data_IF_381588673157
#
_entry.id   IF_381588673157
#
_cell.length_a   1.000
_cell.length_b   1.000
_cell.length_c   1.000
_cell.angle_alpha   90.00
_cell.angle_beta   90.00
_cell.angle_gamma   90.00
#
_symmetry.space_group_name_H-M   'P 1'
#
loop_
_entity.id
_entity.type
_entity.pdbx_description
1 polymer ?
#
# COMPACT_ATOMS: atom_id res chain seq x y z
N UNK A 1 3.05 -40.67 24.93
CA UNK A 1 2.11 -39.08 25.52
C UNK A 1 2.23 -38.86 23.76
N UNK A 2 0.97 -38.78 23.47
CA UNK A 2 -0.08 -37.77 22.12
C UNK A 2 -0.16 -36.27 22.34
N UNK A 3 0.45 -35.55 22.11
CA UNK A 3 -0.10 -33.92 21.22
C UNK A 3 -1.08 -34.11 20.80
N UNK A 4 -2.53 -33.91 21.05
CA UNK A 4 -3.47 -33.59 20.10
C UNK A 4 -2.59 -32.22 19.68
N UNK A 5 -2.48 -32.55 18.06
CA UNK A 5 -2.04 -31.27 17.65
C UNK A 5 -3.58 -30.26 17.76
N UNK A 6 -3.68 -29.54 18.52
CA UNK A 6 -4.69 -28.50 18.55
C UNK A 6 -4.75 -27.86 16.72
N UNK A 7 -6.14 -28.86 16.54
CA UNK A 7 -6.54 -28.56 14.94
C UNK A 7 -7.29 -27.22 15.45
N UNK A 8 -7.09 -25.75 15.77
CA UNK A 8 -7.89 -24.77 15.55
C UNK A 8 -7.57 -24.15 14.87
N UNK A 9 -8.94 -24.25 13.49
CA UNK A 9 -8.65 -23.25 12.25
C UNK A 9 -9.01 -21.54 12.59
N UNK A 10 -7.84 -21.03 12.73
CA UNK A 10 -7.73 -19.62 12.61
C UNK A 10 -8.40 -19.35 11.79
N UNK A 11 -10.05 -18.38 12.68
CA UNK A 11 -11.03 -18.06 12.24
C UNK A 11 -10.92 -16.46 11.80
N UNK A 12 -9.45 -15.65 12.16
CA UNK A 12 -9.55 -14.59 11.80
C UNK A 12 -8.31 -13.59 10.82
N UNK A 13 -8.35 -13.36 10.53
CA UNK A 13 -7.09 -12.25 9.83
C UNK A 13 -7.50 -10.74 9.94
N UNK A 14 -6.05 -10.12 10.40
CA UNK A 14 -6.61 -8.66 9.81
C UNK A 14 -5.83 -8.74 8.55
N UNK A 15 -6.75 -7.77 7.63
CA UNK A 15 -6.63 -7.59 5.99
C UNK A 15 -5.74 -5.80 6.01
N UNK A 16 -5.30 -5.64 5.85
CA UNK A 16 -4.51 -4.34 5.35
C UNK A 16 -4.68 -4.16 4.17
N UNK A 17 -5.34 -3.43 3.53
CA UNK A 17 -5.74 -2.64 2.15
C UNK A 17 -5.38 -1.95 1.45
N UNK A 18 -4.60 -1.73 0.55
CA UNK A 18 -4.12 -0.35 -0.67
C UNK A 18 -3.20 0.64 0.61
N UNK A 19 -2.59 0.79 0.98
CA UNK A 19 -1.92 0.84 1.97
C UNK A 19 -0.65 1.19 1.35
N UNK A 20 -0.41 1.67 0.41
CA UNK A 20 1.01 2.05 -0.42
C UNK A 20 1.34 2.92 -0.62
N UNK A 21 2.39 4.02 -1.12
CA UNK A 21 2.72 5.50 -1.65
C UNK A 21 1.89 6.30 -2.29
N UNK A 22 1.19 5.11 -3.24
CA UNK A 22 0.34 6.32 -4.19
C UNK A 22 -0.92 6.58 -3.60
N UNK A 23 -1.56 5.96 -2.77
CA UNK A 23 -2.93 6.58 -2.19
C UNK A 23 -2.17 7.59 -0.64
N UNK A 24 -1.13 7.08 -0.15
CA UNK A 24 -0.79 8.18 1.19
C UNK A 24 0.18 9.35 0.63
N UNK A 25 1.20 9.05 -0.10
CA UNK A 25 2.67 9.75 -0.05
C UNK A 25 2.27 11.08 -0.24
N UNK A 26 2.84 12.34 0.72
CA UNK A 26 2.78 13.21 0.33
C UNK A 26 3.73 13.73 -0.55
N UNK A 27 4.95 12.73 -0.82
CA UNK A 27 6.09 13.40 -2.28
C UNK A 27 5.35 13.05 -3.38
N UNK A 28 3.66 12.17 -3.86
CA UNK A 28 3.27 12.61 -4.96
C UNK A 28 2.19 14.00 -4.72
N UNK A 29 2.24 14.49 -3.88
CA UNK A 29 1.11 15.44 -3.37
C UNK A 29 -0.45 15.13 -2.86
N UNK A 30 0.23 14.28 -2.11
CA UNK A 30 -1.20 13.64 -1.33
C UNK A 30 -1.59 14.66 0.00
N UNK A 31 -2.21 14.58 0.75
CA UNK A 31 -2.23 16.21 1.52
C UNK A 31 -1.72 15.18 3.19
N UNK A 32 -0.57 15.63 3.56
CA UNK A 32 -0.06 15.69 4.66
C UNK A 32 -0.61 14.93 6.00
N UNK A 33 -1.83 15.75 6.21
CA UNK A 33 -2.52 15.29 7.56
C UNK A 33 -3.85 14.64 7.02
N UNK A 34 -3.85 13.71 5.80
CA UNK A 34 -4.48 12.65 5.41
C UNK A 34 -5.21 11.65 7.03
N UNK A 35 -6.03 11.41 6.75
CA UNK A 35 -7.24 10.03 7.33
C UNK A 35 -6.67 9.05 7.18
N UNK A 36 -6.14 9.02 5.81
CA UNK A 36 -5.22 7.59 6.11
C UNK A 36 -3.50 7.21 6.37
N UNK A 37 -2.69 8.79 6.91
CA UNK A 37 -1.94 8.83 7.64
C UNK A 37 -1.68 8.33 9.15
N UNK A 38 -3.39 8.97 9.65
CA UNK A 38 -3.78 8.35 10.90
C UNK A 38 -4.11 7.39 11.20
N UNK A 39 -4.71 6.58 9.77
CA UNK A 39 -4.89 4.99 10.33
C UNK A 39 -3.71 4.40 10.16
N UNK A 40 -2.47 4.71 9.32
CA UNK A 40 -1.54 3.90 9.00
C UNK A 40 -0.59 3.89 10.95
N UNK A 41 -0.61 5.28 11.16
CA UNK A 41 -0.27 5.35 12.75
C UNK A 41 -0.83 4.40 13.90
N UNK A 42 -2.18 4.44 13.44
CA UNK A 42 -2.95 3.33 14.86
C UNK A 42 -2.71 1.71 14.15
N UNK A 43 -2.55 1.89 12.69
CA UNK A 43 -2.43 0.21 12.93
C UNK A 43 -0.89 -0.05 13.29
N UNK A 44 0.30 0.85 13.13
CA UNK A 44 1.36 0.81 13.27
C UNK A 44 1.46 0.41 15.28
N UNK A 45 0.88 1.33 15.97
CA UNK A 45 1.27 1.78 17.03
C UNK A 45 0.39 0.47 17.98
N UNK A 46 -0.80 0.30 17.55
CA UNK A 46 -1.96 -0.20 18.14
C UNK A 46 -2.38 -2.08 18.06
N UNK A 47 -2.74 -1.97 16.56
CA UNK A 47 -3.81 -2.59 15.53
C UNK A 47 -2.61 -3.75 15.71
N UNK A 48 -1.33 -3.72 14.79
CA UNK A 48 -0.45 -4.57 14.15
C UNK A 48 -0.06 -5.59 15.17
N UNK A 49 0.44 -5.00 16.50
CA UNK A 49 1.36 -5.08 17.75
C UNK A 49 0.26 -6.02 18.68
N UNK A 50 -0.92 -5.90 18.39
CA UNK A 50 -2.36 -6.47 19.35
C UNK A 50 -2.83 -7.90 18.77
N UNK A 51 -2.83 -7.60 17.35
CA UNK A 51 -3.20 -9.01 16.17
C UNK A 51 -1.80 -9.96 16.70
N UNK A 52 -0.59 -9.54 16.04
CA UNK A 52 0.99 -10.50 16.63
C UNK A 52 0.47 -11.10 17.88
N UNK A 53 0.43 -10.19 19.04
CA UNK A 53 0.34 -10.98 20.03
C UNK A 53 -0.70 -12.32 20.30
N UNK A 54 -2.18 -11.76 19.50
CA UNK A 54 -3.15 -12.69 19.47
C UNK A 54 -2.69 -13.84 18.11
N UNK A 55 -1.62 -14.13 17.88
CA UNK A 55 -1.58 -14.99 16.97
C UNK A 55 -2.39 -14.88 15.85
N UNK A 56 -2.55 -13.60 15.42
CA UNK A 56 -4.35 -13.47 14.42
C UNK A 56 -3.37 -12.61 13.06
N UNK A 57 -2.99 -13.71 11.83
CA UNK A 57 -2.71 -13.21 10.54
C UNK A 57 -2.58 -11.89 10.35
N UNK A 58 -1.59 -11.26 9.69
CA UNK A 58 -2.05 -9.94 8.94
C UNK A 58 -1.31 -10.11 7.36
N UNK A 59 -2.54 -10.07 6.54
CA UNK A 59 -2.79 -10.08 5.13
C UNK A 59 -2.14 -8.22 4.96
N UNK A 60 -1.83 -8.55 4.01
CA UNK A 60 -1.35 -6.92 2.75
C UNK A 60 -1.75 -7.39 1.16
N UNK A 61 -2.53 -6.86 1.19
CA UNK A 61 -3.50 -6.76 -0.18
C UNK A 61 -3.10 -5.36 -0.39
N UNK A 62 -2.44 -4.82 -1.92
CA UNK A 62 -2.48 -3.99 -2.76
C UNK A 62 -2.30 -4.44 -4.02
N UNK A 63 -2.00 -2.90 -4.63
CA UNK A 63 -1.99 -2.76 -6.13
C UNK A 63 -0.69 -3.21 -6.71
N UNK A 64 -0.78 -3.98 -7.80
CA UNK A 64 0.32 -4.73 -8.13
C UNK A 64 0.50 -5.29 -9.86
N UNK A 65 0.00 -4.20 -10.60
CA UNK A 65 -0.69 -4.63 -12.19
C UNK A 65 1.31 -5.37 -12.69
N UNK A 66 1.31 -6.64 -13.37
CA UNK A 66 2.06 -6.83 -14.47
C UNK A 66 1.72 -6.02 -15.89
N UNK A 67 2.93 -6.49 -16.70
CA UNK A 67 2.29 -5.43 -18.28
C UNK A 67 1.74 -6.39 -18.59
N UNK A 68 1.21 -8.07 -18.56
CA UNK A 68 0.50 -8.84 -19.38
C UNK A 68 -0.95 -8.77 -18.34
N UNK A 69 -1.21 -7.81 -17.42
CA UNK A 69 -2.39 -7.74 -16.70
C UNK A 69 -3.26 -6.41 -17.72
N UNK A 70 -2.26 -5.48 -18.47
CA UNK A 70 -2.78 -4.28 -18.93
C UNK A 70 -3.03 -4.73 -20.03
N UNK A 71 -2.53 -5.60 -20.63
CA UNK A 71 -3.02 -6.83 -22.00
C UNK A 71 -4.67 -7.03 -21.88
N UNK A 72 -5.09 -7.18 -21.08
CA UNK A 72 -6.37 -8.28 -20.50
C UNK A 72 -6.55 -7.28 -19.77
N UNK A 73 -6.98 -6.00 -19.79
CA UNK A 73 -7.74 -5.35 -18.37
C UNK A 73 -8.65 -4.71 -19.25
N UNK A 74 -9.72 -4.90 -18.65
CA UNK A 74 -10.53 -4.36 -19.58
C UNK A 74 -10.75 -2.31 -19.64
N UNK A 75 -10.93 -2.36 -20.67
CA UNK A 75 -11.02 -0.96 -21.24
C UNK A 75 -11.40 0.37 -20.20
N UNK A 76 -13.09 -0.39 -19.44
CA UNK A 76 -12.91 0.43 -18.29
C UNK A 76 -12.14 0.94 -17.42
N UNK A 77 -11.37 0.15 -16.81
CA UNK A 77 -10.39 -0.06 -15.84
C UNK A 77 -8.77 0.49 -16.63
N UNK A 78 -8.56 0.52 -17.81
CA UNK A 78 -7.44 0.76 -18.29
C UNK A 78 -7.40 2.03 -18.86
N UNK A 79 -8.76 2.41 -19.01
CA UNK A 79 -8.97 3.91 -19.62
C UNK A 79 -9.74 5.45 -18.68
N UNK A 80 -10.65 4.90 -17.63
CA UNK A 80 -11.62 5.21 -17.11
C UNK A 80 -11.86 4.91 -15.61
N UNK A 81 -11.75 5.77 -14.38
CA UNK A 81 -12.47 6.14 -13.75
C UNK A 81 -11.78 5.94 -11.87
N UNK A 82 -11.05 5.40 -11.99
CA UNK A 82 -10.42 5.74 -10.63
C UNK A 82 -9.34 6.65 -10.47
N UNK A 83 -7.86 6.28 -11.05
CA UNK A 83 -7.15 6.99 -11.08
C UNK A 83 -6.92 8.34 -11.56
N UNK A 84 -7.46 8.32 -12.84
CA UNK A 84 -7.54 9.93 -13.67
C UNK A 84 -8.45 10.74 -12.56
N UNK A 85 -9.72 10.61 -12.07
CA UNK A 85 -11.00 11.33 -11.26
C UNK A 85 -10.15 11.33 -9.79
N UNK A 86 -8.91 10.56 -9.32
CA UNK A 86 -8.44 10.80 -8.03
C UNK A 86 -8.14 12.42 -8.13
N UNK A 87 -8.75 12.54 -6.97
CA UNK A 87 -8.82 14.00 -6.74
C UNK A 87 -8.78 14.73 -5.21
N UNK A 88 -7.73 13.14 -5.00
CA UNK A 88 -7.16 13.68 -3.48
C UNK A 88 -5.57 13.95 -2.88
N UNK A 89 -5.64 15.06 -4.30
CA UNK A 89 -3.93 15.78 -3.66
C UNK A 89 -4.23 17.00 -3.20
N UNK A 90 -3.40 17.73 -2.90
CA UNK A 90 -3.12 19.11 -2.11
C UNK A 90 -3.47 20.00 -3.41
N UNK A 91 -2.92 20.18 -4.58
CA UNK A 91 -3.16 20.98 -5.85
C UNK A 91 -3.90 19.64 -6.66
N UNK A 92 -4.99 20.11 -7.81
CA UNK A 92 -5.06 19.38 -8.53
C UNK A 92 -4.04 19.25 -9.86
N UNK A 93 -3.77 17.22 -9.72
CA UNK A 93 -2.51 16.87 -9.93
C UNK A 93 -3.10 15.59 -10.75
N UNK A 94 -2.81 15.12 -12.14
CA UNK A 94 -2.81 14.29 -12.48
C UNK A 94 -1.78 13.17 -13.07
N UNK A 95 -1.60 12.23 -12.42
CA UNK A 95 0.06 11.14 -12.52
C UNK A 95 -0.60 10.15 -13.76
N UNK A 96 -1.77 10.48 -14.10
CA UNK A 96 -1.87 8.92 -15.37
C UNK A 96 -2.83 8.43 -14.99
N UNK A 97 -3.49 7.33 -16.39
CA UNK A 97 -4.26 5.82 -16.03
C UNK A 97 -2.90 5.17 -15.62
N UNK A 98 -3.38 3.65 -14.94
CA UNK A 98 -2.86 2.45 -14.80
C UNK A 98 -2.02 2.73 -15.81
N UNK A 99 -0.21 1.88 -15.49
CA UNK A 99 0.69 1.93 -16.15
C UNK A 99 1.51 3.43 -16.81
N UNK A 100 0.54 4.47 -16.37
CA UNK A 100 1.78 5.71 -17.11
C UNK A 100 2.81 5.85 -16.16
N UNK A 101 3.76 6.49 -16.75
CA UNK A 101 4.90 6.98 -15.94
C UNK A 101 4.62 8.02 -15.11
N UNK A 102 4.43 8.48 -13.94
CA UNK A 102 4.98 9.15 -13.03
C UNK A 102 6.10 10.06 -12.93
N UNK A 103 7.09 9.64 -13.20
CA UNK A 103 8.25 10.40 -13.14
C UNK A 103 9.05 10.30 -11.98
N UNK A 104 9.86 11.11 -11.37
CA UNK A 104 10.59 11.32 -10.40
C UNK A 104 10.07 12.48 -9.39
N UNK A 105 10.12 11.50 -7.65
CA UNK A 105 9.85 12.24 -6.79
C UNK A 105 10.67 13.20 -5.99
N UNK A 106 10.54 14.18 -5.89
CA UNK A 106 11.65 15.02 -4.84
C UNK A 106 11.72 14.75 -3.38
N UNK A 107 12.50 14.01 -2.37
CA UNK A 107 12.80 13.80 -1.31
C UNK A 107 13.11 15.08 -0.43
N UNK A 108 12.79 15.49 0.96
CA UNK A 108 13.10 16.55 1.63
C UNK A 108 14.63 16.94 1.92
N UNK A 109 15.64 15.99 1.87
CA UNK A 109 16.99 16.33 1.33
C UNK A 109 17.46 16.27 -0.17
N UNK A 110 16.30 16.76 -0.64
CA UNK A 110 16.61 17.06 -2.56
C UNK A 110 17.44 15.60 -3.47
N UNK A 111 17.25 14.40 -2.46
CA UNK A 111 16.98 13.22 -3.53
C UNK A 111 15.83 12.83 -4.54
N UNK A 112 15.98 12.34 -5.36
CA UNK A 112 15.43 11.95 -6.50
C UNK A 112 14.76 10.54 -6.38
N UNK A 113 13.33 9.90 -5.91
CA UNK A 113 13.27 8.53 -6.42
C UNK A 113 12.17 8.61 -7.42
N UNK A 114 12.71 7.19 -8.34
CA UNK A 114 11.55 7.54 -9.73
C UNK A 114 10.46 6.30 -8.43
N UNK A 115 9.35 7.34 -9.24
CA UNK A 115 7.82 6.80 -8.72
C UNK A 115 7.73 5.84 -9.66
N UNK A 116 7.80 5.71 -10.62
CA UNK A 116 7.62 4.36 -11.56
C UNK A 116 6.36 4.53 -11.88
N UNK A 117 5.70 3.58 -12.71
CA UNK A 117 4.22 3.36 -13.70
C UNK A 117 2.98 3.50 -12.49
N UNK A 118 1.94 3.56 -12.64
CA UNK A 118 0.99 3.85 -11.66
C UNK A 118 0.62 2.87 -11.71
N UNK A 119 0.51 2.27 -10.69
CA UNK A 119 0.10 1.05 -9.77
C UNK A 119 0.78 -0.30 -10.29
N UNK A 120 2.07 -0.46 -10.88
CA UNK A 120 3.01 -1.48 -11.84
C UNK A 120 2.84 -1.71 -10.40
N UNK A 121 3.44 -3.31 -10.53
CA UNK A 121 3.89 -4.04 -9.46
C UNK A 121 5.77 -4.14 -9.38
N UNK A 122 5.98 -4.05 -8.00
CA UNK A 122 7.34 -3.48 -7.95
C UNK A 122 7.93 -2.31 -8.12
N UNK A 123 7.04 -1.44 -8.22
CA UNK A 123 7.36 0.28 -8.61
C UNK A 123 7.20 0.90 -7.01
N UNK A 124 7.92 1.70 -6.69
CA UNK A 124 8.33 3.01 -5.48
C UNK A 124 6.28 3.14 -5.09
N UNK A 125 5.48 3.54 -5.99
CA UNK A 125 4.20 3.48 -6.01
C UNK A 125 3.21 2.75 -5.31
N UNK A 126 3.52 1.69 -5.33
CA UNK A 126 3.23 0.55 -5.05
C UNK A 126 3.79 -0.36 -3.62
N UNK A 127 5.30 0.33 -3.34
CA UNK A 127 5.53 -0.17 -2.13
C UNK A 127 4.35 -0.14 -0.83
N UNK A 128 4.54 -0.78 -0.19
CA UNK A 128 3.80 -0.04 1.26
C UNK A 128 4.13 0.95 1.94
N UNK A 129 3.65 2.13 2.18
CA UNK A 129 4.38 3.24 2.73
C UNK A 129 5.34 2.87 3.65
N UNK A 130 6.14 3.54 4.03
CA UNK A 130 7.43 3.17 4.79
C UNK A 130 6.97 2.74 5.99
N UNK A 131 6.61 3.34 7.27
CA UNK A 131 6.18 3.16 8.37
C UNK A 131 5.45 1.42 8.32
N UNK A 132 4.51 1.17 7.17
CA UNK A 132 3.86 -0.28 7.30
C UNK A 132 4.96 -0.99 6.61
N UNK A 133 6.00 -1.44 5.52
CA UNK A 133 7.01 -1.96 5.34
C UNK A 133 7.63 -2.48 6.30
N UNK A 134 8.24 -0.94 7.26
CA UNK A 134 9.07 -1.70 8.50
C UNK A 134 8.25 -2.05 9.15
N UNK A 135 6.61 -2.17 9.94
CA UNK A 135 6.07 -2.94 10.77
C UNK A 135 5.64 -3.96 9.83
N UNK A 136 5.00 -4.47 8.47
CA UNK A 136 5.61 -5.92 8.10
C UNK A 136 6.72 -6.27 7.78
N UNK A 137 7.97 -6.12 8.20
CA UNK A 137 9.62 -7.01 8.28
C UNK A 137 10.00 -7.19 9.68
N UNK A 138 9.57 -6.46 10.05
CA UNK A 138 9.65 -6.65 11.48
C UNK A 138 8.85 -7.92 12.32
N UNK A 139 9.73 -9.05 11.89
CA UNK A 139 9.73 -10.33 12.20
C UNK A 139 9.14 -10.09 14.08
N UNK A 140 7.90 -11.01 14.64
CA UNK A 140 7.71 -10.60 16.06
C UNK A 140 9.14 -11.32 17.03
N UNK A 141 9.47 -10.06 17.45
CA UNK A 141 10.35 -10.13 18.60
C UNK A 141 9.27 -9.71 19.52
N UNK A 142 9.21 -11.02 20.30
CA UNK A 142 9.07 -10.88 21.64
C UNK A 142 10.70 -10.29 22.02
#
# INVERSE_FOLDING_TARGET
MWRLSDNRSRKTSLVVVDMQNYPLSPLIGRPPNSMGLGIVDKLVKDVIPVCRKADIPVVWLGWGVEDSDLDDMPLSIARGYDFPLDNNFVKPTFLGSIGAEIGHVECEDGEFIDAGRVMMRDQWNTELYSTLKEAKNRLSGF
#
